data_IF_008173130952
#
_entry.id   IF_008173130952
#
_cell.length_a   1.000
_cell.length_b   1.000
_cell.length_c   1.000
_cell.angle_alpha   90.00
_cell.angle_beta   90.00
_cell.angle_gamma   90.00
#
_symmetry.space_group_name_H-M   'P 1'
#
loop_
_entity.id
_entity.type
_entity.pdbx_description
1 polymer ?
#
# COMPACT_ATOMS: atom_id res chain seq x y z
N UNK A 1 -25.71 -25.51 -4.85
CA UNK A 1 -24.12 -25.05 -4.49
C UNK A 1 -23.67 -24.09 -3.35
N UNK A 2 -24.57 -22.78 -3.11
CA UNK A 2 -24.68 -21.81 -1.89
C UNK A 2 -24.59 -22.28 -0.43
N UNK A 3 -25.14 -23.36 -0.67
CA UNK A 3 -25.25 -24.62 0.97
C UNK A 3 -23.89 -25.36 1.46
N UNK A 4 -23.56 -25.70 0.40
CA UNK A 4 -22.29 -26.41 0.56
C UNK A 4 -21.04 -25.62 1.31
N UNK A 5 -21.09 -24.56 0.66
CA UNK A 5 -19.88 -23.40 0.94
C UNK A 5 -20.35 -22.55 2.20
N UNK A 6 -21.55 -22.64 2.49
CA UNK A 6 -21.49 -22.17 3.66
C UNK A 6 -21.23 -23.16 4.91
N UNK A 7 -21.47 -24.38 4.90
CA UNK A 7 -21.40 -25.56 5.89
C UNK A 7 -20.05 -26.08 5.91
N UNK A 8 -19.06 -25.50 4.85
CA UNK A 8 -17.47 -25.70 5.09
C UNK A 8 -17.07 -24.24 5.61
N UNK A 9 -17.42 -23.50 5.53
CA UNK A 9 -16.92 -21.71 6.11
C UNK A 9 -17.28 -22.55 7.83
N UNK A 10 -18.23 -22.86 7.98
CA UNK A 10 -18.96 -23.05 9.39
C UNK A 10 -18.31 -24.24 10.08
N UNK A 11 -18.24 -25.32 9.38
CA UNK A 11 -16.81 -26.25 9.89
C UNK A 11 -15.37 -26.06 10.53
N UNK A 12 -14.83 -24.88 9.30
CA UNK A 12 -13.37 -23.95 9.69
C UNK A 12 -13.72 -23.58 11.41
N UNK A 13 -14.32 -23.25 11.45
CA UNK A 13 -14.91 -22.45 12.54
C UNK A 13 -14.89 -23.08 14.36
N UNK A 14 -14.28 -24.12 14.45
CA UNK A 14 -14.70 -25.03 16.06
C UNK A 14 -13.44 -25.37 16.22
N UNK A 15 -12.70 -24.58 15.94
CA UNK A 15 -11.02 -25.16 16.89
C UNK A 15 -10.31 -24.07 17.39
N UNK A 16 -10.07 -23.78 18.40
CA UNK A 16 -9.53 -22.79 19.10
C UNK A 16 -7.50 -22.54 18.47
N UNK A 17 -8.34 -21.50 17.63
CA UNK A 17 -6.37 -21.07 16.81
C UNK A 17 -6.30 -19.86 17.84
N UNK A 18 -4.58 -20.21 18.13
CA UNK A 18 -3.49 -19.23 18.91
C UNK A 18 -3.25 -18.35 17.48
N UNK A 19 -3.89 -17.01 17.20
CA UNK A 19 -3.36 -15.74 16.80
C UNK A 19 -1.61 -15.89 16.99
N UNK A 20 -0.95 -16.28 15.97
CA UNK A 20 0.25 -16.11 15.98
C UNK A 20 0.90 -14.08 15.60
N UNK A 21 1.14 -13.31 16.06
CA UNK A 21 1.64 -12.12 16.23
C UNK A 21 2.99 -12.12 14.92
N UNK A 22 3.02 -11.72 13.85
CA UNK A 22 4.29 -11.96 13.32
C UNK A 22 4.64 -10.67 12.74
N UNK A 23 5.99 -10.44 12.42
CA UNK A 23 7.05 -9.35 11.69
C UNK A 23 7.41 -9.62 10.38
N UNK A 24 6.50 -8.99 9.44
CA UNK A 24 7.21 -8.98 7.93
C UNK A 24 8.76 -8.53 8.05
N UNK A 25 9.82 -9.78 7.49
CA UNK A 25 10.86 -8.51 7.46
C UNK A 25 11.50 -8.28 5.99
N UNK A 26 11.08 -9.19 5.05
CA UNK A 26 11.38 -9.03 3.95
C UNK A 26 9.92 -9.84 2.55
N UNK A 27 9.61 -9.23 1.57
CA UNK A 27 8.84 -9.86 0.80
C UNK A 27 9.07 -8.96 -0.76
N UNK A 28 8.83 -9.71 -1.60
CA UNK A 28 8.46 -9.85 -3.21
C UNK A 28 7.30 -9.58 -3.61
N UNK A 29 6.13 -8.99 -4.36
CA UNK A 29 5.20 -8.86 -4.69
C UNK A 29 4.91 -8.86 -6.14
N UNK A 30 4.41 -9.86 -6.68
CA UNK A 30 3.63 -9.34 -8.25
C UNK A 30 2.36 -9.17 -7.84
N UNK A 31 1.45 -7.93 -8.88
CA UNK A 31 -0.02 -7.42 -9.10
C UNK A 31 -0.32 -7.48 -10.52
N UNK A 32 -1.25 -7.94 -11.13
CA UNK A 32 -1.78 -7.91 -12.39
C UNK A 32 -3.19 -7.48 -12.67
N UNK A 33 -3.22 -6.79 -13.05
CA UNK A 33 -4.67 -5.87 -13.43
C UNK A 33 -5.39 -5.94 -14.48
N UNK A 34 -6.34 -6.21 -14.53
CA UNK A 34 -7.03 -7.01 -16.10
C UNK A 34 -7.81 -4.86 -16.21
N UNK A 35 -7.40 -3.86 -16.58
CA UNK A 35 -7.99 -3.33 -17.16
C UNK A 35 -8.55 -3.26 -18.34
N UNK A 36 -10.01 -2.46 -17.93
CA UNK A 36 -10.69 -2.30 -19.18
C UNK A 36 -10.55 -1.81 -20.65
N UNK A 37 -10.45 -3.08 -21.74
CA UNK A 37 -10.19 -2.44 -23.29
C UNK A 37 -11.42 -1.78 -23.81
N UNK A 38 -10.81 -0.70 -23.79
CA UNK A 38 -11.76 0.48 -24.37
C UNK A 38 -11.15 -0.03 -26.30
N UNK A 39 -13.32 0.27 -26.88
CA UNK A 39 -12.73 -0.24 -28.66
C UNK A 39 -11.44 0.30 -29.60
N UNK A 40 -10.85 1.19 -28.94
CA UNK A 40 -9.36 1.89 -29.64
C UNK A 40 -7.90 1.04 -28.77
N UNK A 41 -8.27 0.16 -27.72
CA UNK A 41 -7.05 -0.04 -26.96
C UNK A 41 -7.81 -2.08 -26.87
N UNK A 42 -7.48 -2.25 -27.11
CA UNK A 42 -7.80 -4.27 -26.90
C UNK A 42 -7.06 -4.99 -26.07
N UNK A 43 -6.18 -4.28 -25.45
CA UNK A 43 -5.27 -5.22 -24.39
C UNK A 43 -4.99 -3.96 -23.17
N UNK A 44 -5.32 -3.68 -22.45
CA UNK A 44 -4.81 -2.64 -21.48
C UNK A 44 -4.89 -3.54 -20.14
N UNK A 45 -3.59 -3.40 -19.19
CA UNK A 45 -3.21 -3.78 -18.34
C UNK A 45 -2.30 -2.84 -17.71
N UNK A 46 -1.97 -3.14 -16.00
CA UNK A 46 -0.95 -2.79 -15.40
C UNK A 46 -0.37 -3.98 -14.76
N UNK A 47 0.87 -3.80 -14.81
CA UNK A 47 2.04 -4.96 -14.37
C UNK A 47 2.46 -4.10 -13.12
N UNK A 48 2.72 -4.77 -11.64
CA UNK A 48 3.45 -3.74 -10.64
C UNK A 48 4.04 -5.14 -10.22
N UNK A 49 5.37 -4.61 -9.92
CA UNK A 49 5.92 -5.25 -8.55
C UNK A 49 6.53 -4.62 -7.50
N UNK A 50 6.72 -5.24 -6.41
CA UNK A 50 7.33 -4.86 -5.20
C UNK A 50 7.77 -5.42 -4.51
N UNK A 51 8.58 -4.86 -3.95
CA UNK A 51 9.85 -5.63 -2.96
C UNK A 51 9.92 -4.92 -1.54
N UNK A 52 10.38 -5.41 -0.46
CA UNK A 52 10.36 -4.35 0.45
C UNK A 52 11.21 -5.61 1.94
N UNK A 53 12.07 -4.54 2.49
CA UNK A 53 12.90 -5.21 3.50
C UNK A 53 13.25 -4.22 4.66
N UNK A 54 12.71 -4.66 5.78
CA UNK A 54 12.56 -4.42 7.23
C UNK A 54 13.43 -4.53 7.85
N UNK A 55 14.16 -3.63 9.07
CA UNK A 55 15.30 -3.91 9.48
C UNK A 55 14.84 -3.29 10.98
N UNK A 56 14.31 -4.06 12.07
CA UNK A 56 14.54 -3.13 13.25
C UNK A 56 15.42 -3.94 14.48
N UNK A 57 16.37 -2.56 14.85
CA UNK A 57 17.03 -2.55 15.41
C UNK A 57 16.89 -2.24 16.99
N UNK A 58 16.83 -3.12 18.13
CA UNK A 58 16.47 -2.61 19.51
C UNK A 58 17.55 -2.04 20.18
N UNK A 59 17.39 -0.96 20.60
CA UNK A 59 18.31 -0.16 21.29
C UNK A 59 18.50 -0.28 23.03
N UNK A 60 19.38 -0.38 23.60
CA UNK A 60 19.49 -0.56 25.10
C UNK A 60 18.59 0.10 25.95
N UNK A 61 17.82 0.91 25.92
CA UNK A 61 16.25 1.53 26.42
C UNK A 61 15.16 0.70 25.67
N UNK A 62 15.07 -0.53 25.36
CA UNK A 62 14.52 -0.93 24.77
C UNK A 62 13.46 -0.40 23.69
N UNK A 63 13.81 0.73 23.27
CA UNK A 63 13.28 1.79 22.49
C UNK A 63 13.51 0.86 20.89
N UNK A 64 13.08 1.07 19.74
CA UNK A 64 13.28 0.23 18.24
C UNK A 64 13.69 1.31 17.39
N UNK A 65 14.99 1.27 16.71
CA UNK A 65 15.41 2.21 15.84
C UNK A 65 14.86 1.39 14.38
N UNK A 66 13.64 1.49 13.85
CA UNK A 66 12.97 1.10 12.35
C UNK A 66 13.73 1.69 10.89
N UNK A 67 14.10 1.03 10.57
CA UNK A 67 14.44 1.04 9.10
C UNK A 67 13.92 0.01 8.28
N UNK A 68 12.93 0.68 6.72
CA UNK A 68 12.28 -0.21 5.97
C UNK A 68 12.75 0.54 4.78
N UNK A 69 13.31 -0.52 3.90
CA UNK A 69 13.63 -0.12 2.26
C UNK A 69 12.18 -1.07 1.29
N UNK A 70 11.57 0.15 0.30
CA UNK A 70 10.40 -0.25 -0.58
C UNK A 70 11.01 -0.02 -1.56
N UNK A 71 10.50 -0.78 -2.78
CA UNK A 71 10.68 -0.30 -3.85
C UNK A 71 9.25 -0.78 -4.60
N UNK A 72 8.67 -0.32 -5.45
CA UNK A 72 7.74 -0.48 -6.58
C UNK A 72 7.89 0.19 -7.65
N UNK A 73 7.39 -0.80 -9.03
CA UNK A 73 7.21 -0.70 -10.29
C UNK A 73 5.85 -0.83 -10.77
N UNK A 74 5.74 -0.04 -11.66
CA UNK A 74 4.26 -0.13 -12.25
C UNK A 74 4.43 -0.01 -13.55
N UNK A 75 4.49 -1.06 -14.80
CA UNK A 75 4.48 -0.94 -16.03
C UNK A 75 2.98 -0.65 -16.64
N UNK A 76 2.55 0.31 -17.26
CA UNK A 76 1.17 0.50 -17.97
C UNK A 76 1.25 0.87 -19.74
N UNK A 77 1.74 -0.62 -20.53
CA UNK A 77 1.45 -0.31 -21.53
C UNK A 77 0.59 0.14 -22.37
N UNK A 78 0.43 1.11 -23.19
CA UNK A 78 -0.31 1.93 -24.13
C UNK A 78 -1.47 2.53 -23.16
N UNK A 79 -1.27 2.82 -21.78
CA UNK A 79 -2.22 3.15 -21.07
C UNK A 79 -2.73 4.51 -21.22
N UNK A 80 -2.38 5.54 -22.06
CA UNK A 80 -3.01 6.97 -22.21
C UNK A 80 -3.04 7.22 -24.22
N UNK A 81 -4.17 7.27 -23.99
CA UNK A 81 -4.52 8.44 -25.38
C UNK A 81 -4.27 9.76 -24.97
N UNK A 82 -3.91 10.05 -25.06
CA UNK A 82 -3.16 11.61 -24.95
C UNK A 82 -3.71 11.96 -26.35
N UNK A 83 -4.69 13.17 -26.72
CA UNK A 83 -4.97 13.39 -27.29
C UNK A 83 -4.57 12.57 -28.76
N UNK A 84 -5.78 12.55 -30.13
CA UNK A 84 -5.73 11.73 -31.09
C UNK A 84 -4.28 12.07 -31.91
N UNK A 85 -3.28 12.31 -31.21
CA UNK A 85 -1.99 13.10 -32.18
C UNK A 85 -0.74 11.56 -31.72
N UNK A 86 -0.78 10.72 -30.68
CA UNK A 86 0.46 10.61 -30.53
C UNK A 86 0.29 9.31 -28.93
N UNK A 87 -0.16 7.96 -29.18
CA UNK A 87 -0.20 7.06 -28.26
C UNK A 87 1.35 7.19 -27.45
N UNK A 88 1.31 7.12 -25.98
CA UNK A 88 2.34 7.12 -25.25
C UNK A 88 2.60 5.55 -25.11
N UNK A 89 3.62 4.85 -25.51
CA UNK A 89 3.75 3.87 -25.68
C UNK A 89 3.52 2.70 -24.57
N UNK A 90 4.44 3.28 -23.16
CA UNK A 90 4.40 2.32 -22.30
C UNK A 90 4.93 3.76 -21.11
N UNK A 91 4.20 3.67 -20.00
CA UNK A 91 5.05 4.16 -18.45
C UNK A 91 5.52 3.02 -17.62
N UNK A 92 6.62 3.37 -17.21
CA UNK A 92 7.56 2.58 -16.47
C UNK A 92 7.49 3.48 -15.09
N UNK A 93 6.67 3.37 -13.87
CA UNK A 93 6.91 4.44 -12.64
C UNK A 93 7.46 3.22 -11.48
N UNK A 94 8.68 3.93 -11.36
CA UNK A 94 9.74 3.67 -9.93
C UNK A 94 9.45 4.43 -8.33
N UNK A 95 9.76 3.56 -7.75
CA UNK A 95 9.41 4.42 -6.11
C UNK A 95 10.40 3.72 -5.69
N UNK A 96 11.25 4.25 -4.57
CA UNK A 96 12.16 4.09 -3.97
C UNK A 96 11.79 4.81 -2.73
N UNK A 97 11.56 3.98 -1.32
CA UNK A 97 11.07 4.57 -0.86
C UNK A 97 11.67 4.39 0.74
N UNK A 98 12.40 5.10 1.52
CA UNK A 98 12.90 4.61 2.70
C UNK A 98 12.02 5.03 3.94
N UNK A 99 12.10 4.08 4.77
CA UNK A 99 11.33 4.64 6.25
C UNK A 99 11.70 4.46 7.11
N UNK A 100 12.43 5.61 7.99
CA UNK A 100 13.71 5.29 8.79
C UNK A 100 13.14 6.26 10.26
N UNK A 101 13.33 5.77 11.45
CA UNK A 101 13.09 6.37 12.30
C UNK A 101 12.70 5.80 13.60
N UNK A 102 12.38 6.43 14.61
CA UNK A 102 12.59 5.91 16.08
C UNK A 102 11.37 5.93 16.85
N UNK A 103 10.93 4.31 17.14
CA UNK A 103 9.93 4.01 18.28
C UNK A 103 10.77 4.34 19.29
N UNK A 104 9.98 5.52 20.40
CA UNK A 104 10.31 5.38 21.89
C UNK A 104 9.29 5.42 22.79
N UNK A 105 9.85 3.96 23.45
CA UNK A 105 9.43 3.05 24.14
C UNK A 105 8.91 4.50 25.72
N UNK A 106 7.72 4.47 26.14
CA UNK A 106 7.90 5.43 27.23
C UNK A 106 7.27 4.56 28.38
N UNK A 107 6.46 3.39 28.05
CA UNK A 107 6.19 2.48 29.10
C UNK A 107 6.07 0.95 28.11
N UNK A 108 5.90 0.04 29.15
CA UNK A 108 5.29 -1.32 29.41
C UNK A 108 4.25 -1.29 27.79
N UNK A 109 3.10 -0.45 27.85
CA UNK A 109 2.39 -0.60 26.95
C UNK A 109 1.70 0.73 25.92
N UNK A 110 3.04 2.31 26.07
CA UNK A 110 2.57 3.23 25.37
C UNK A 110 4.13 3.38 24.45
N UNK A 111 3.99 4.01 23.27
CA UNK A 111 5.26 4.07 22.68
C UNK A 111 4.97 5.92 21.84
N UNK A 112 5.81 6.17 21.47
CA UNK A 112 6.08 7.01 20.47
C UNK A 112 6.51 6.70 18.81
N UNK A 113 5.77 7.30 17.78
CA UNK A 113 7.00 6.69 16.76
C UNK A 113 6.93 8.30 15.90
N UNK A 114 7.88 8.44 15.67
CA UNK A 114 8.48 9.55 15.19
C UNK A 114 9.55 8.99 13.54
N UNK A 115 8.97 8.79 12.42
CA UNK A 115 9.21 8.36 10.74
C UNK A 115 9.84 9.83 10.23
N UNK A 116 10.84 9.74 9.41
CA UNK A 116 11.08 10.37 8.37
C UNK A 116 11.15 9.68 6.89
N UNK A 117 10.72 9.93 5.72
CA UNK A 117 10.47 9.21 4.91
C UNK A 117 10.48 9.55 3.05
N UNK A 118 11.86 9.39 3.30
CA UNK A 118 12.53 10.55 1.81
C UNK A 118 12.13 9.23 0.74
N UNK A 119 11.95 9.69 -0.42
CA UNK A 119 11.29 8.76 -2.05
C UNK A 119 11.42 9.25 -2.87
N UNK A 120 11.97 8.45 -3.74
CA UNK A 120 12.31 8.82 -5.23
C UNK A 120 11.30 8.44 -5.75
N UNK A 121 10.34 9.25 -6.66
CA UNK A 121 9.49 8.57 -7.62
C UNK A 121 9.53 9.12 -8.97
N UNK A 122 9.93 8.11 -10.01
CA UNK A 122 10.44 8.64 -10.88
C UNK A 122 10.00 7.72 -12.02
N UNK A 123 10.46 8.02 -13.42
CA UNK A 123 10.40 6.94 -14.28
C UNK A 123 12.13 6.99 -14.80
N UNK A 124 12.85 7.31 -13.85
CA UNK A 124 14.31 7.13 -14.63
C UNK A 124 14.79 7.96 -15.25
N UNK A 125 13.85 8.84 -15.83
CA UNK A 125 14.41 9.77 -16.95
C UNK A 125 14.47 10.89 -16.82
N UNK A 126 13.97 11.06 -15.58
CA UNK A 126 14.04 12.92 -14.92
C UNK A 126 15.11 12.98 -14.06
N UNK A 127 16.03 14.41 -13.76
CA UNK A 127 16.79 14.47 -12.69
C UNK A 127 16.24 14.18 -11.38
N UNK A 128 17.27 13.62 -10.77
CA UNK A 128 17.13 12.75 -9.37
C UNK A 128 16.01 13.77 -8.33
N UNK A 129 16.80 14.74 -8.21
CA UNK A 129 16.83 16.17 -7.63
C UNK A 129 15.02 16.34 -7.50
N UNK A 130 14.89 16.22 -9.27
CA UNK A 130 13.58 16.79 -9.17
C UNK A 130 12.48 15.66 -8.85
N UNK A 131 12.70 14.74 -8.66
CA UNK A 131 11.78 13.40 -8.05
C UNK A 131 12.18 12.96 -6.64
N UNK A 132 12.89 13.20 -6.01
CA UNK A 132 13.01 13.26 -4.35
C UNK A 132 11.82 13.93 -3.94
N UNK A 133 11.42 13.14 -3.02
CA UNK A 133 10.17 13.63 -2.27
C UNK A 133 10.14 13.18 -0.72
N UNK A 134 9.73 14.31 0.22
CA UNK A 134 9.87 13.87 1.87
C UNK A 134 8.61 13.78 2.40
N UNK A 135 8.77 13.08 3.29
CA UNK A 135 7.55 12.62 4.38
C UNK A 135 7.86 12.37 5.75
N UNK A 136 7.12 12.15 6.55
CA UNK A 136 7.48 12.44 7.71
C UNK A 136 6.03 11.47 8.57
N UNK A 137 5.94 10.16 9.61
CA UNK A 137 4.94 10.60 10.53
C UNK A 137 4.97 10.91 11.95
N UNK A 138 4.57 10.88 12.67
CA UNK A 138 4.32 11.16 13.67
C UNK A 138 3.01 10.22 14.32
N UNK A 139 3.47 9.20 15.18
CA UNK A 139 1.64 8.65 15.96
C UNK A 139 2.36 8.09 17.65
N UNK A 140 1.16 7.92 17.93
CA UNK A 140 1.26 7.94 19.83
C UNK A 140 1.00 6.48 19.38
N UNK A 141 0.95 5.02 20.25
CA UNK A 141 0.47 3.94 20.27
C UNK A 141 0.39 3.51 21.86
N UNK A 142 -0.91 2.73 22.31
CA UNK A 142 -1.42 2.24 23.33
C UNK A 142 -1.99 0.86 23.07
N UNK A 143 -0.94 0.19 23.52
CA UNK A 143 -2.04 -1.42 23.67
C UNK A 143 -2.12 -1.75 25.06
N UNK A 144 -2.55 -1.15 26.15
CA UNK A 144 -3.06 -1.26 27.45
C UNK A 144 -4.15 -2.46 27.34
N UNK A 145 -5.49 -2.54 26.69
CA UNK A 145 -5.58 -3.68 26.01
C UNK A 145 -5.42 -4.64 25.44
N UNK A 146 -5.22 -5.97 26.21
CA UNK A 146 -4.43 -7.16 25.86
C UNK A 146 -5.11 -7.74 24.47
N UNK A 147 -6.48 -7.37 23.72
CA UNK A 147 -7.27 -7.30 22.66
C UNK A 147 -6.60 -6.13 21.55
N UNK A 148 -6.36 -4.91 21.65
CA UNK A 148 -6.30 -4.11 20.89
C UNK A 148 -5.22 -3.36 21.46
N UNK A 149 -4.00 -3.10 20.24
CA UNK A 149 -3.05 -2.07 20.30
C UNK A 149 -3.71 -1.54 19.23
N UNK A 150 -3.71 0.04 19.69
CA UNK A 150 -3.92 1.08 18.52
C UNK A 150 -2.99 2.01 18.21
N UNK A 151 -2.76 2.79 17.19
CA UNK A 151 -1.86 4.01 17.21
C UNK A 151 -2.40 4.83 16.09
N UNK A 152 -2.12 6.45 17.03
CA UNK A 152 -3.04 7.45 16.39
C UNK A 152 -1.83 8.12 15.79
N UNK A 153 -2.25 9.13 14.83
CA UNK A 153 -0.91 10.30 14.54
C UNK A 153 -1.50 10.81 13.06
N UNK A 154 -0.63 11.73 12.20
CA UNK A 154 -0.59 12.06 11.47
C UNK A 154 0.71 11.64 10.51
N UNK A 155 0.37 11.45 9.18
CA UNK A 155 1.49 11.39 8.54
C UNK A 155 1.20 12.79 7.36
N UNK A 156 2.55 12.78 6.68
CA UNK A 156 2.72 14.14 5.80
C UNK A 156 3.63 13.54 4.59
N UNK A 157 3.81 13.73 3.40
CA UNK A 157 3.94 13.60 2.34
C UNK A 157 4.31 14.81 1.49
N UNK A 158 4.91 15.03 1.24
CA UNK A 158 5.46 16.40 -0.37
C UNK A 158 5.52 15.57 -1.47
N UNK A 159 4.13 15.49 -2.38
CA UNK A 159 3.95 15.20 -3.20
C UNK A 159 4.13 16.23 -4.20
N UNK A 160 4.21 15.42 -5.67
CA UNK A 160 4.91 16.09 -6.96
C UNK A 160 3.00 17.30 -7.04
N UNK A 161 1.93 16.75 -6.61
CA UNK A 161 0.89 17.67 -6.56
C UNK A 161 0.84 18.54 -5.44
N UNK A 162 1.44 18.34 -4.08
CA UNK A 162 1.82 18.97 -3.58
C UNK A 162 1.55 18.66 -1.67
N UNK A 163 1.32 19.46 -1.07
CA UNK A 163 1.26 18.13 0.73
C UNK A 163 0.06 17.53 0.54
N UNK A 164 0.37 16.18 1.03
CA UNK A 164 -0.46 15.03 1.60
C UNK A 164 -0.04 15.25 2.79
N UNK A 165 -1.51 15.47 3.71
CA UNK A 165 -1.47 14.99 4.99
C UNK A 165 -2.62 13.84 5.39
N UNK A 166 -2.42 13.07 6.07
CA UNK A 166 -3.39 11.96 6.01
C UNK A 166 -3.00 11.51 7.78
N UNK A 167 -4.13 11.38 8.24
CA UNK A 167 -4.66 11.14 9.76
C UNK A 167 -4.63 9.66 9.47
N UNK A 168 -3.79 9.01 10.73
CA UNK A 168 -3.41 7.64 10.52
C UNK A 168 -4.19 6.95 12.04
N UNK A 169 -4.71 6.16 12.08
CA UNK A 169 -5.24 5.00 13.12
C UNK A 169 -4.33 3.88 12.83
N UNK A 170 -3.84 2.87 13.44
CA UNK A 170 -3.32 1.90 13.37
C UNK A 170 -4.00 0.89 14.05
N UNK A 171 -4.80 -0.20 13.72
CA UNK A 171 -5.53 -0.89 14.75
C UNK A 171 -4.43 -2.53 14.56
N UNK A 172 -4.48 -3.52 15.55
CA UNK A 172 -4.27 -4.53 15.65
C UNK A 172 -5.40 -5.05 16.85
N UNK A 173 -6.16 -5.61 16.35
CA UNK A 173 -7.64 -6.04 16.97
C UNK A 173 -7.83 -7.80 17.24
N UNK A 174 -7.89 -8.71 17.85
CA UNK A 174 -8.46 -9.40 18.42
C UNK A 174 -10.05 -9.49 18.40
N UNK A 175 -10.55 -9.61 17.40
CA UNK A 175 -12.08 -9.24 17.82
C UNK A 175 -12.70 -10.04 18.54
N UNK A 176 -12.49 -11.47 17.99
CA UNK A 176 -12.73 -12.81 18.50
C UNK A 176 -11.60 -13.47 18.89
N UNK A 177 -11.33 -14.96 19.48
CA UNK A 177 -10.36 -15.49 19.26
C UNK A 177 -9.87 -16.19 17.59
N UNK A 178 -10.52 -16.16 17.18
CA UNK A 178 -10.77 -16.64 15.44
C UNK A 178 -10.68 -15.25 14.03
N UNK A 179 -11.11 -14.20 15.10
CA UNK A 179 -11.19 -13.26 13.84
C UNK A 179 -10.69 -11.89 14.40
N UNK A 180 -9.73 -11.60 13.71
CA UNK A 180 -8.68 -10.17 13.15
C UNK A 180 -8.68 -9.44 12.56
N UNK A 181 -8.71 -8.05 13.25
CA UNK A 181 -8.67 -6.92 12.05
C UNK A 181 -7.12 -6.41 12.60
N UNK A 182 -5.89 -5.95 11.54
CA UNK A 182 -4.79 -5.10 11.35
C UNK A 182 -5.16 -4.01 10.34
N UNK A 183 -4.47 -3.09 10.75
CA UNK A 183 -4.23 -2.07 9.45
C UNK A 183 -4.37 -0.75 10.04
N UNK A 184 -3.35 0.00 8.79
CA UNK A 184 -3.15 1.30 9.11
C UNK A 184 -4.86 2.29 8.47
N UNK A 185 -5.13 2.68 8.81
CA UNK A 185 -6.25 3.45 8.29
C UNK A 185 -5.77 4.75 7.73
N UNK A 186 -6.32 5.62 6.70
CA UNK A 186 -7.61 5.12 5.73
C UNK A 186 -6.77 4.28 4.49
N UNK A 187 -5.41 4.17 4.92
CA UNK A 187 -4.25 3.26 3.70
C UNK A 187 -4.67 2.00 3.59
N UNK A 188 -4.73 0.84 4.52
CA UNK A 188 -4.73 -0.73 4.68
C UNK A 188 -5.12 -1.14 5.58
N UNK A 189 -5.65 -2.46 5.30
CA UNK A 189 -6.79 -2.91 6.56
C UNK A 189 -6.91 -4.14 6.12
N UNK A 190 -6.85 -5.28 6.67
CA UNK A 190 -6.98 -6.70 6.61
C UNK A 190 -7.83 -7.34 7.92
N UNK A 191 -9.28 -7.43 7.62
CA UNK A 191 -10.19 -8.73 8.41
C UNK A 191 -9.90 -9.97 7.98
N UNK A 192 -9.20 -10.80 9.07
CA UNK A 192 -9.33 -12.05 8.87
C UNK A 192 -9.52 -13.22 9.56
N UNK A 193 -9.25 -14.32 9.38
CA UNK A 193 -9.82 -15.28 10.48
C UNK A 193 -8.68 -16.54 9.78
N UNK A 194 -8.45 -17.38 11.06
CA UNK A 194 -7.03 -18.39 10.98
C UNK A 194 -7.24 -19.35 11.00
N UNK A 195 -8.00 -20.30 10.24
CA UNK A 195 -8.28 -21.42 10.43
C UNK A 195 -7.54 -22.79 11.13
N UNK A 196 -5.95 -22.11 11.10
CA UNK A 196 -4.64 -22.86 11.77
C UNK A 196 -3.46 -21.82 11.77
N UNK A 197 -2.86 -22.33 12.36
CA UNK A 197 -1.29 -21.58 12.65
C UNK A 197 -0.75 -21.41 11.56
N UNK A 198 -0.96 -21.98 10.31
CA UNK A 198 -0.53 -22.27 9.15
C UNK A 198 -1.07 -21.08 8.15
N UNK A 199 -2.34 -20.94 7.95
CA UNK A 199 -3.45 -20.54 7.39
C UNK A 199 -4.15 -19.52 7.65
N UNK A 200 -4.31 -18.22 6.99
CA UNK A 200 -5.13 -17.10 7.24
C UNK A 200 -5.73 -16.80 6.24
N UNK A 201 -6.98 -16.47 6.38
CA UNK A 201 -8.10 -15.99 4.92
C UNK A 201 -8.56 -14.53 4.98
N UNK A 202 -9.07 -14.26 4.40
CA UNK A 202 -10.04 -12.62 4.59
C UNK A 202 -10.20 -12.25 3.57
N UNK A 203 -10.64 -10.59 4.07
CA UNK A 203 -10.65 -9.78 3.45
C UNK A 203 -9.58 -8.24 3.36
N UNK A 204 -8.73 -7.76 2.33
CA UNK A 204 -7.84 -6.75 2.66
C UNK A 204 -8.21 -5.69 1.84
N UNK A 205 -8.09 -4.53 2.10
CA UNK A 205 -8.10 -3.19 1.28
C UNK A 205 -6.92 -2.66 1.43
N UNK A 206 -6.66 -2.37 0.51
CA UNK A 206 -5.63 -0.93 -0.07
C UNK A 206 -5.81 0.39 -0.47
N UNK A 207 -5.86 1.85 -0.07
CA UNK A 207 -6.09 3.13 -0.64
C UNK A 207 -4.81 3.86 -0.89
N UNK A 208 -4.08 4.24 -2.03
CA UNK A 208 -2.55 4.75 -2.20
C UNK A 208 -3.29 5.81 -3.08
N UNK A 209 -2.83 7.10 -2.60
CA UNK A 209 -2.47 8.18 -3.19
C UNK A 209 -0.61 8.74 -3.28
N UNK A 210 -0.38 8.76 -4.63
CA UNK A 210 1.29 9.13 -4.64
C UNK A 210 1.34 9.60 -6.25
N UNK A 211 2.44 9.90 -6.17
CA UNK A 211 2.74 11.22 -7.02
C UNK A 211 4.20 10.96 -7.78
N UNK A 212 4.67 10.74 -9.67
CA UNK A 212 5.63 10.23 -10.18
C UNK A 212 6.44 11.80 -10.69
N UNK A 213 7.22 12.04 -11.00
CA UNK A 213 8.07 12.70 -11.55
C UNK A 213 8.28 11.99 -12.57
N UNK A 214 8.06 12.62 -14.02
CA UNK A 214 8.44 12.04 -15.11
C UNK A 214 8.73 13.26 -16.39
N UNK A 215 9.87 12.27 -17.39
CA UNK A 215 10.30 13.13 -18.64
C UNK A 215 10.08 12.26 -19.37
N UNK A 216 8.94 11.90 -19.79
CA UNK A 216 8.40 11.29 -21.30
C UNK A 216 8.27 12.40 -22.20
N UNK A 217 8.80 11.73 -23.11
CA UNK A 217 8.96 13.12 -24.76
C UNK A 217 7.53 13.44 -24.89
N UNK A 218 7.00 14.56 -24.72
CA UNK A 218 6.21 15.35 -24.92
C UNK A 218 5.23 15.84 -23.85
N UNK A 219 5.66 15.38 -22.39
CA UNK A 219 5.71 15.66 -21.09
C UNK A 219 6.81 15.46 -20.01
N UNK A 220 7.39 16.48 -20.79
CA UNK A 220 8.96 16.97 -19.91
C UNK A 220 8.42 17.43 -18.88
N UNK A 221 7.12 18.45 -18.46
CA UNK A 221 7.26 19.38 -17.24
C UNK A 221 5.61 19.09 -16.74
N UNK A 222 5.96 17.44 -16.52
CA UNK A 222 4.41 16.83 -15.91
C UNK A 222 4.80 15.69 -14.79
N UNK A 223 3.58 15.42 -14.04
CA UNK A 223 4.04 14.46 -13.26
C UNK A 223 2.49 13.58 -13.25
N UNK A 224 2.83 12.03 -13.35
CA UNK A 224 1.66 10.99 -13.06
C UNK A 224 1.22 11.05 -11.20
N UNK A 225 0.20 11.43 -10.88
CA UNK A 225 -0.69 11.45 -10.23
C UNK A 225 -1.34 9.45 -10.20
N UNK A 226 -0.98 8.78 -9.39
CA UNK A 226 -1.43 7.71 -9.34
C UNK A 226 -2.41 7.53 -7.61
N UNK A 227 -3.64 7.06 -8.15
CA UNK A 227 -4.98 6.81 -6.93
C UNK A 227 -4.88 5.47 -7.34
N UNK A 228 -5.29 4.51 -6.39
CA UNK A 228 -5.60 3.18 -6.31
C UNK A 228 -6.56 3.15 -4.56
N UNK A 229 -7.74 2.05 -5.17
CA UNK A 229 -8.40 1.51 -3.90
C UNK A 229 -8.44 0.27 -4.71
N UNK A 230 -7.55 -0.44 -3.56
CA UNK A 230 -8.10 -2.02 -4.05
C UNK A 230 -8.44 -2.83 -2.87
N UNK A 231 -9.61 -3.83 -3.26
CA UNK A 231 -10.59 -4.66 -2.47
C UNK A 231 -10.35 -5.97 -2.80
N UNK A 232 -9.74 -6.74 -1.63
CA UNK A 232 -9.61 -8.47 -2.25
C UNK A 232 -9.94 -8.99 -0.84
N UNK A 233 -10.07 -10.14 -1.81
CA UNK A 233 -10.23 -11.62 -0.83
C UNK A 233 -8.55 -12.23 -0.84
N UNK A 234 -7.67 -12.57 0.04
CA UNK A 234 -6.74 -13.06 0.20
C UNK A 234 -6.73 -14.43 0.80
N UNK A 235 -6.01 -15.45 0.31
CA UNK A 235 -5.03 -16.75 1.42
C UNK A 235 -3.93 -16.37 1.31
N UNK A 236 -3.33 -16.94 3.11
CA UNK A 236 -2.10 -16.63 3.20
C UNK A 236 -1.48 -17.95 3.89
N UNK A 237 -0.83 -18.59 3.17
CA UNK A 237 -0.27 -19.83 3.85
C UNK A 237 1.39 -20.25 3.85
N UNK A 238 1.37 -20.64 5.05
CA UNK A 238 3.11 -20.96 5.29
C UNK A 238 3.31 -22.09 4.73
N UNK A 239 4.70 -21.69 4.07
CA UNK A 239 5.00 -22.92 3.11
C UNK A 239 6.21 -23.77 3.51
N UNK A 240 7.33 -22.68 4.59
CA UNK A 240 8.48 -24.04 5.39
C UNK A 240 8.57 -22.58 6.39
N UNK A 241 8.73 -23.13 7.84
CA UNK A 241 9.16 -22.14 8.60
C UNK A 241 8.80 -20.77 8.73
N UNK A 242 9.11 -19.92 8.52
CA UNK A 242 9.04 -18.37 8.16
C UNK A 242 8.58 -17.79 6.77
N UNK A 243 8.75 -18.77 6.30
CA UNK A 243 8.23 -18.28 4.83
C UNK A 243 6.78 -18.58 4.73
N UNK A 244 6.24 -17.58 3.88
CA UNK A 244 5.05 -17.65 3.46
C UNK A 244 4.72 -17.24 2.17
N UNK A 245 3.63 -17.74 1.46
CA UNK A 245 2.90 -17.01 0.57
C UNK A 245 1.82 -16.66 0.46
N UNK A 246 1.03 -15.27 -0.13
CA UNK A 246 -0.45 -14.78 0.19
C UNK A 246 -0.48 -14.22 -1.22
N UNK A 247 -2.15 -15.17 -1.72
CA UNK A 247 -2.34 -14.84 -2.97
C UNK A 247 -3.75 -13.87 -2.65
N UNK A 248 -4.08 -12.85 -3.70
CA UNK A 248 -5.01 -12.56 -3.60
C UNK A 248 -5.36 -11.88 -4.89
N UNK A 249 -6.97 -12.56 -4.50
CA UNK A 249 -8.42 -12.02 -6.05
C UNK A 249 -8.66 -10.56 -5.71
N UNK A 250 -9.19 -9.75 -6.32
CA UNK A 250 -9.68 -8.64 -6.26
C UNK A 250 -10.05 -7.57 -7.01
N UNK A 251 -10.79 -6.26 -6.89
CA UNK A 251 -11.22 -5.64 -7.72
C UNK A 251 -11.12 -4.25 -7.10
N UNK A 252 -10.03 -3.51 -8.60
CA UNK A 252 -9.62 -1.98 -8.05
C UNK A 252 -10.97 -0.86 -8.19
N UNK A 253 -11.39 -0.12 -6.88
CA UNK A 253 -12.27 0.55 -7.11
C UNK A 253 -11.98 1.53 -7.62
N UNK A 254 -11.11 2.34 -7.56
CA UNK A 254 -10.18 3.28 -8.49
C UNK A 254 -8.82 3.17 -8.77
N UNK A 255 -8.63 3.16 -9.94
CA UNK A 255 -7.36 2.68 -10.29
C UNK A 255 -7.14 3.72 -11.76
N UNK A 256 -6.36 4.54 -11.31
CA UNK A 256 -6.50 6.01 -11.57
C UNK A 256 -4.93 6.33 -12.03
N UNK A 257 -4.93 7.03 -13.10
CA UNK A 257 -3.35 7.68 -13.61
C UNK A 257 -3.50 8.93 -14.22
N UNK A 258 -3.67 9.64 -13.17
CA UNK A 258 -4.01 11.60 -13.51
C UNK A 258 -2.31 12.00 -14.09
N UNK A 259 -2.59 12.96 -15.35
CA UNK A 259 -1.32 13.31 -15.83
C UNK A 259 -1.55 14.60 -15.55
N UNK A 260 -0.50 15.44 -15.02
CA UNK A 260 -0.58 17.31 -14.27
C UNK A 260 0.57 17.49 -14.98
N UNK A 261 0.29 19.02 -14.98
CA UNK A 261 1.84 19.90 -15.47
C UNK A 261 2.60 20.24 -14.05
N UNK A 262 3.82 20.75 -13.92
CA UNK A 262 4.39 20.55 -13.11
C UNK A 262 4.10 21.55 -12.40
N UNK A 263 3.55 22.69 -12.75
CA UNK A 263 2.92 24.04 -11.81
C UNK A 263 1.57 24.27 -11.16
N UNK A 264 0.87 23.21 -11.75
CA UNK A 264 -0.26 22.83 -11.46
C UNK A 264 -0.31 21.86 -9.84
N UNK A 265 -0.84 22.53 -8.62
CA UNK A 265 -0.55 21.84 -7.48
C UNK A 265 -1.98 22.44 -6.64
N UNK A 266 -2.61 21.61 -5.83
CA UNK A 266 -3.68 21.89 -4.73
C UNK A 266 -2.62 22.33 -3.89
N UNK A 267 -3.65 23.07 -2.89
CA UNK A 267 -3.20 23.45 -1.53
C UNK A 267 -2.81 22.71 -0.43
N UNK A 268 -3.62 21.81 -0.22
CA UNK A 268 -3.41 20.58 0.87
C UNK A 268 -4.32 19.67 -0.32
N UNK A 269 -3.73 18.50 0.06
CA UNK A 269 -4.58 17.19 -0.49
C UNK A 269 -4.57 16.14 0.75
N UNK A 270 -5.87 15.74 1.11
CA UNK A 270 -6.28 14.51 2.06
C UNK A 270 -6.72 13.43 1.51
N UNK A 271 -6.90 12.10 1.96
CA UNK A 271 -7.20 11.10 1.23
C UNK A 271 -8.26 10.74 0.63
N UNK A 272 -9.63 11.86 1.10
CA UNK A 272 -10.68 11.48 -0.02
C UNK A 272 -11.08 13.07 -0.62
N UNK A 273 -10.20 13.74 -0.24
CA UNK A 273 -10.57 15.65 -0.75
C UNK A 273 -9.30 16.34 -1.04
N UNK A 274 -9.27 17.23 -1.99
CA UNK A 274 -8.29 18.38 -1.45
C UNK A 274 -8.64 19.61 -1.85
N UNK A 275 -8.05 20.23 -1.33
CA UNK A 275 -9.00 22.19 -0.92
C UNK A 275 -8.10 22.59 -2.03
N UNK A 276 -8.77 23.47 -2.45
CA UNK A 276 -8.15 24.59 -3.58
C UNK A 276 -7.51 24.01 -4.92
N UNK A 277 -7.97 22.89 -5.41
CA UNK A 277 -7.69 22.12 -6.29
C UNK A 277 -7.94 22.76 -7.83
N UNK A 278 -7.14 22.98 -8.40
CA UNK A 278 -7.52 24.11 -9.68
C UNK A 278 -7.03 22.76 -10.98
N UNK A 279 -6.41 22.04 -10.50
CA UNK A 279 -5.60 20.97 -11.57
C UNK A 279 -6.30 20.44 -12.66
N UNK A 280 -5.72 21.09 -13.84
CA UNK A 280 -6.69 20.10 -15.30
C UNK A 280 -5.41 19.33 -15.68
N UNK A 281 -6.39 18.38 -15.39
CA UNK A 281 -5.98 16.39 -15.86
C UNK A 281 -6.03 16.72 -17.65
N UNK A 282 -4.75 16.29 -18.05
CA UNK A 282 -4.29 16.25 -19.38
C UNK A 282 -4.56 14.47 -19.97
N UNK A 283 -5.34 14.05 -19.07
CA UNK A 283 -5.45 12.88 -19.59
C UNK A 283 -6.88 12.26 -19.40
N UNK A 284 -7.15 10.77 -19.64
CA UNK A 284 -8.75 10.41 -19.28
C UNK A 284 -8.59 9.76 -18.00
N UNK A 285 -9.83 9.40 -17.94
CA UNK A 285 -10.15 8.74 -16.39
C UNK A 285 -9.85 6.89 -16.79
N UNK A 286 -9.81 6.25 -15.98
CA UNK A 286 -9.29 4.83 -15.81
C UNK A 286 -10.64 4.44 -14.89
N UNK A 287 -10.97 3.26 -15.67
CA UNK A 287 -12.25 2.57 -14.73
C UNK A 287 -11.95 1.04 -13.87
N UNK A 288 -12.43 1.07 -12.82
CA UNK A 288 -11.75 -0.27 -11.57
C UNK A 288 -12.02 -1.14 -12.39
N UNK A 289 -10.94 -2.19 -12.02
CA UNK A 289 -10.80 -3.83 -13.01
C UNK A 289 -10.49 -4.60 -11.97
N UNK A 290 -10.80 -5.45 -12.00
CA UNK A 290 -10.20 -7.09 -11.81
C UNK A 290 -8.75 -7.41 -11.67
N UNK A 291 -8.00 -7.57 -10.44
CA UNK A 291 -6.51 -8.19 -10.11
C UNK A 291 -6.26 -9.39 -9.57
N UNK A 292 -5.49 -9.98 -10.11
CA UNK A 292 -4.38 -10.79 -8.77
C UNK A 292 -3.10 -10.17 -8.43
N UNK A 293 -3.02 -10.57 -7.53
CA UNK A 293 -1.98 -10.63 -6.39
C UNK A 293 -0.94 -11.52 -6.10
N UNK A 294 0.29 -12.33 -5.94
CA UNK A 294 1.05 -12.78 -5.54
C UNK A 294 2.47 -12.28 -4.49
N UNK A 295 2.39 -12.62 -3.31
CA UNK A 295 3.40 -12.52 -2.30
C UNK A 295 4.33 -13.46 -1.70
N UNK A 296 5.54 -13.42 -2.10
CA UNK A 296 6.07 -14.54 -0.95
C UNK A 296 6.72 -13.12 0.02
N UNK A 297 6.74 -14.00 1.38
CA UNK A 297 7.36 -13.04 2.39
C UNK A 297 8.46 -14.37 3.44
N UNK A 298 9.02 -13.08 3.77
CA UNK A 298 9.93 -13.82 4.75
C UNK A 298 9.52 -12.99 6.30
N UNK A 299 8.35 -13.84 7.53
CA UNK A 299 8.08 -13.09 8.52
C UNK A 299 8.76 -13.69 9.82
N UNK A 300 8.87 -13.23 11.29
CA UNK A 300 9.23 -13.50 11.91
C UNK A 300 8.84 -13.66 13.35
N UNK A 301 8.30 -14.41 13.78
CA UNK A 301 7.43 -14.57 15.22
C UNK A 301 7.82 -13.43 16.28
N UNK A 302 6.81 -12.48 16.96
CA UNK A 302 6.82 -11.42 17.57
C UNK A 302 6.53 -12.80 18.83
N UNK A 303 7.56 -12.36 19.87
CA UNK A 303 7.39 -12.60 21.16
C UNK A 303 6.86 -11.91 22.26
#
# INVERSE_FOLDING_TARGET
>A
MCRAFFSLMVLLLSKSILAQNRFDVFYVAGNYNFLDATPVIKHNYERALAANLSTPVILKDSSVWLTTFDYQYYNLPNAYKLTDVNPIKTFGLHGCIIRTGYIKKLSNRKAIHALFIPRLMTDFKVNTAEALQFGAMVAYENSSNTNVTWRAGVAYNQECFGPLVIPVLYLDWSITRSLKFTGLLPIYGKLYVMPNKNVSTGIHFIGLTTSYQIAEKNFENHYVQRNAIDVSWFGNVQLIRNIYFEGRLGYSLTKDYGLYANDEKAAITFPLFAINDKRVRANNDFDGSIFIHGRLLYSLPIK
#
